data_IF_527723747906
#
_entry.id   IF_527723747906
#
_cell.length_a   1.000
_cell.length_b   1.000
_cell.length_c   1.000
_cell.angle_alpha   90.00
_cell.angle_beta   90.00
_cell.angle_gamma   90.00
#
_symmetry.space_group_name_H-M   'P 1'
#
loop_
_entity.id
_entity.type
_entity.pdbx_description
1 polymer ?
2 polymer ?
3 non-polymer ?
4 non-polymer ?
#
loop_
_entity_poly.entity_id
_entity_poly.type
_entity_poly.pdbx_seq_one_letter_code
_entity_poly.pdbx_strand_id
2 'polydeoxyribonucleotide' '(DT)(DT)(DT)(DT)' ?
#
# COMPACT_ATOMS: atom_id res chain seq x y z
N UNK A 1 -39.27 1.25 34.01
CA UNK A 1 -39.27 0.68 32.68
C UNK A 1 -38.07 1.08 31.86
N UNK A 2 -38.30 1.88 30.80
CA UNK A 2 -37.21 2.33 29.96
C UNK A 2 -36.21 3.15 30.76
N UNK A 3 -36.70 3.98 31.70
CA UNK A 3 -35.80 4.74 32.54
C UNK A 3 -34.94 3.82 33.40
N UNK A 4 -35.52 2.72 33.89
CA UNK A 4 -34.75 1.75 34.65
C UNK A 4 -33.65 1.13 33.80
N UNK A 5 -33.98 0.76 32.56
CA UNK A 5 -32.98 0.18 31.67
C UNK A 5 -31.88 1.18 31.35
N UNK A 6 -32.25 2.43 31.09
CA UNK A 6 -31.25 3.46 30.82
C UNK A 6 -30.35 3.67 32.03
N UNK A 7 -30.92 3.69 33.23
CA UNK A 7 -30.12 3.87 34.44
C UNK A 7 -29.16 2.71 34.61
N UNK A 8 -29.63 1.47 34.40
CA UNK A 8 -28.75 0.31 34.52
C UNK A 8 -27.64 0.36 33.48
N UNK A 9 -27.98 0.73 32.25
CA UNK A 9 -26.97 0.84 31.19
C UNK A 9 -25.93 1.89 31.55
N UNK A 10 -26.39 3.04 32.05
CA UNK A 10 -25.46 4.10 32.45
C UNK A 10 -24.57 3.64 33.58
N UNK A 11 -25.11 2.88 34.54
CA UNK A 11 -24.30 2.37 35.63
C UNK A 11 -23.22 1.42 35.12
N UNK A 12 -23.61 0.51 34.21
CA UNK A 12 -22.63 -0.41 33.66
C UNK A 12 -21.54 0.32 32.88
N UNK A 13 -21.95 1.28 32.05
CA UNK A 13 -20.97 2.06 31.29
C UNK A 13 -20.07 2.87 32.21
N UNK A 14 -20.61 3.41 33.29
CA UNK A 14 -19.79 4.12 34.24
C UNK A 14 -18.78 3.22 34.92
N UNK A 15 -19.19 1.99 35.25
CA UNK A 15 -18.24 1.05 35.83
C UNK A 15 -17.13 0.71 34.84
N UNK A 16 -17.49 0.52 33.58
CA UNK A 16 -16.48 0.24 32.56
C UNK A 16 -15.53 1.44 32.41
N UNK A 17 -16.08 2.65 32.40
CA UNK A 17 -15.23 3.84 32.32
C UNK A 17 -14.31 3.94 33.52
N UNK A 18 -14.83 3.61 34.71
CA UNK A 18 -14.02 3.65 35.92
C UNK A 18 -12.87 2.66 35.83
N UNK A 19 -13.14 1.45 35.36
CA UNK A 19 -12.11 0.42 35.37
C UNK A 19 -11.11 0.60 34.23
N UNK A 20 -11.57 1.10 33.08
CA UNK A 20 -10.75 1.12 31.87
C UNK A 20 -10.51 2.51 31.30
N UNK A 21 -11.35 3.48 31.61
CA UNK A 21 -11.18 4.81 31.06
C UNK A 21 -12.06 5.07 29.86
N UNK A 22 -11.67 6.04 29.03
CA UNK A 22 -12.47 6.50 27.92
C UNK A 22 -12.73 5.43 26.88
N UNK A 23 -11.94 4.37 26.84
CA UNK A 23 -12.05 3.36 25.79
C UNK A 23 -13.35 2.60 25.73
N UNK A 24 -14.22 2.76 26.73
CA UNK A 24 -15.50 2.04 26.72
C UNK A 24 -16.39 2.49 25.57
N UNK A 25 -16.50 3.80 25.37
CA UNK A 25 -17.46 4.38 24.45
C UNK A 25 -16.74 5.30 23.47
N UNK A 26 -17.17 5.27 22.21
CA UNK A 26 -16.67 6.22 21.23
C UNK A 26 -17.16 7.62 21.57
N UNK A 27 -16.38 8.62 21.18
CA UNK A 27 -16.81 10.01 21.36
C UNK A 27 -17.87 10.35 20.33
N UNK A 28 -19.02 10.82 20.83
CA UNK A 28 -20.22 10.90 19.98
C UNK A 28 -20.02 11.83 18.79
N UNK A 29 -19.12 12.79 18.89
CA UNK A 29 -18.83 13.65 17.76
C UNK A 29 -17.40 13.55 17.27
N UNK A 30 -16.48 13.30 18.20
CA UNK A 30 -15.07 13.22 17.85
C UNK A 30 -14.70 11.91 17.15
N UNK A 31 -15.37 10.82 17.48
CA UNK A 31 -15.12 9.54 16.84
C UNK A 31 -15.65 9.48 15.42
N UNK A 32 -16.41 10.48 14.99
CA UNK A 32 -17.04 10.51 13.67
C UNK A 32 -16.21 11.44 12.79
N UNK A 33 -15.46 10.86 11.87
CA UNK A 33 -14.70 11.63 10.89
C UNK A 33 -15.41 11.56 9.55
N UNK A 34 -15.60 12.72 8.91
CA UNK A 34 -16.22 12.74 7.58
C UNK A 34 -15.38 11.98 6.57
N UNK A 35 -14.05 12.11 6.66
CA UNK A 35 -13.13 11.42 5.77
C UNK A 35 -12.13 10.64 6.61
N UNK A 36 -11.78 9.45 6.15
CA UNK A 36 -10.79 8.63 6.84
C UNK A 36 -9.39 9.15 6.51
N UNK A 37 -8.57 9.48 7.50
CA UNK A 37 -7.18 9.86 7.21
C UNK A 37 -6.45 8.73 6.51
N UNK A 38 -5.65 9.09 5.52
CA UNK A 38 -4.97 8.10 4.70
C UNK A 38 -3.69 8.70 4.13
N UNK A 39 -2.97 7.90 3.36
CA UNK A 39 -1.74 8.31 2.71
C UNK A 39 -1.81 7.96 1.24
N UNK A 40 -1.80 8.97 0.39
CA UNK A 40 -1.86 8.75 -1.04
C UNK A 40 -0.61 8.04 -1.52
N UNK A 41 -0.75 7.25 -2.58
CA UNK A 41 0.33 6.47 -3.15
C UNK A 41 1.13 7.22 -4.20
N UNK A 42 0.74 8.45 -4.52
CA UNK A 42 1.36 9.17 -5.62
C UNK A 42 0.81 8.85 -6.99
N UNK A 43 -0.17 7.95 -7.08
CA UNK A 43 -0.85 7.65 -8.32
C UNK A 43 -2.35 7.73 -8.09
N UNK A 44 -3.00 8.70 -8.74
CA UNK A 44 -4.41 8.94 -8.46
C UNK A 44 -5.28 7.77 -8.91
N UNK A 45 -4.83 6.99 -9.89
CA UNK A 45 -5.59 5.80 -10.26
C UNK A 45 -5.70 4.82 -9.11
N UNK A 46 -4.57 4.56 -8.46
CA UNK A 46 -4.59 3.66 -7.29
C UNK A 46 -5.42 4.27 -6.17
N UNK A 47 -5.30 5.57 -5.96
CA UNK A 47 -6.04 6.22 -4.87
C UNK A 47 -7.54 6.14 -5.10
N UNK A 48 -8.00 6.40 -6.33
CA UNK A 48 -9.42 6.31 -6.62
C UNK A 48 -9.88 4.87 -6.57
N UNK A 49 -9.01 3.93 -6.93
CA UNK A 49 -9.33 2.53 -6.72
C UNK A 49 -9.54 2.24 -5.23
N UNK A 50 -8.70 2.83 -4.37
CA UNK A 50 -8.84 2.65 -2.93
C UNK A 50 -10.12 3.26 -2.40
N UNK A 51 -10.76 4.15 -3.15
CA UNK A 51 -12.02 4.72 -2.73
C UNK A 51 -11.92 5.69 -1.57
N UNK A 52 -10.73 5.95 -1.06
CA UNK A 52 -10.55 6.93 0.01
C UNK A 52 -9.39 7.85 -0.34
N UNK A 53 -8.80 7.62 -1.51
CA UNK A 53 -7.69 8.46 -1.96
C UNK A 53 -6.45 8.36 -1.11
N UNK A 54 -6.05 7.15 -0.74
CA UNK A 54 -4.87 6.96 0.06
C UNK A 54 -4.96 5.67 0.85
N UNK A 55 -3.80 5.19 1.29
CA UNK A 55 -3.76 3.95 2.03
C UNK A 55 -4.33 4.18 3.43
N UNK A 56 -5.28 3.37 3.88
CA UNK A 56 -5.88 3.59 5.20
C UNK A 56 -4.86 3.42 6.30
N UNK A 57 -5.05 4.19 7.37
CA UNK A 57 -4.12 4.19 8.49
C UNK A 57 -4.53 3.15 9.52
N UNK A 58 -3.53 2.55 10.16
CA UNK A 58 -3.79 1.57 11.20
C UNK A 58 -4.36 0.26 10.72
N UNK A 59 -4.27 -0.05 9.43
CA UNK A 59 -4.86 -1.25 8.86
C UNK A 59 -3.82 -1.99 8.02
N UNK A 60 -3.81 -3.32 8.16
CA UNK A 60 -2.87 -4.14 7.42
C UNK A 60 -3.23 -4.11 5.95
N UNK A 61 -2.22 -3.93 5.09
CA UNK A 61 -2.40 -4.02 3.65
C UNK A 61 -1.34 -4.94 3.08
N UNK A 62 -1.73 -5.77 2.12
CA UNK A 62 -0.86 -6.79 1.56
C UNK A 62 -0.82 -6.66 0.05
N UNK A 63 0.34 -6.98 -0.53
CA UNK A 63 0.53 -6.97 -1.98
C UNK A 63 1.22 -8.26 -2.36
N UNK A 64 0.69 -8.92 -3.40
CA UNK A 64 1.29 -10.13 -3.92
C UNK A 64 1.29 -10.09 -5.44
N UNK A 65 2.20 -10.83 -6.05
CA UNK A 65 2.26 -10.92 -7.48
C UNK A 65 3.45 -11.73 -7.93
N UNK A 66 3.61 -11.91 -9.24
CA UNK A 66 4.77 -12.63 -9.77
C UNK A 66 6.06 -11.90 -9.44
N UNK A 67 7.13 -12.68 -9.37
CA UNK A 67 8.44 -12.14 -9.02
C UNK A 67 8.86 -11.04 -9.98
N UNK A 68 9.67 -10.11 -9.47
CA UNK A 68 10.25 -9.04 -10.27
C UNK A 68 9.16 -8.22 -10.97
N UNK A 69 8.11 -7.89 -10.23
CA UNK A 69 7.02 -7.08 -10.75
C UNK A 69 7.09 -5.63 -10.28
N UNK A 70 8.23 -5.20 -9.74
CA UNK A 70 8.35 -3.82 -9.28
C UNK A 70 7.56 -3.50 -8.05
N UNK A 71 7.03 -4.50 -7.35
CA UNK A 71 6.37 -4.25 -6.08
C UNK A 71 7.32 -3.61 -5.08
N UNK A 72 8.57 -4.08 -5.09
CA UNK A 72 9.57 -3.54 -4.18
C UNK A 72 9.71 -2.03 -4.36
N UNK A 73 9.94 -1.58 -5.60
CA UNK A 73 10.02 -0.16 -5.85
C UNK A 73 8.66 0.51 -5.77
N UNK A 74 7.57 -0.25 -5.89
CA UNK A 74 6.24 0.32 -5.67
C UNK A 74 6.13 0.84 -4.24
N UNK A 75 6.67 0.09 -3.28
CA UNK A 75 6.64 0.54 -1.90
C UNK A 75 7.36 1.87 -1.73
N UNK A 76 8.41 2.10 -2.52
CA UNK A 76 9.23 3.30 -2.33
C UNK A 76 8.45 4.58 -2.60
N UNK A 77 7.48 4.54 -3.52
CA UNK A 77 6.65 5.72 -3.73
C UNK A 77 5.87 6.06 -2.48
N UNK A 78 5.33 5.03 -1.81
CA UNK A 78 4.66 5.24 -0.53
C UNK A 78 5.64 5.82 0.49
N UNK A 79 6.87 5.32 0.49
CA UNK A 79 7.86 5.85 1.42
C UNK A 79 8.11 7.33 1.16
N UNK A 80 8.23 7.70 -0.12
CA UNK A 80 8.49 9.08 -0.48
C UNK A 80 7.33 9.97 -0.06
N UNK A 81 6.10 9.50 -0.27
CA UNK A 81 4.95 10.28 0.17
C UNK A 81 4.92 10.43 1.69
N UNK A 82 5.25 9.37 2.42
CA UNK A 82 5.30 9.46 3.88
C UNK A 82 6.36 10.47 4.32
N UNK A 83 7.51 10.47 3.65
CA UNK A 83 8.54 11.45 3.96
C UNK A 83 8.05 12.87 3.65
N UNK A 84 7.32 13.02 2.54
CA UNK A 84 6.71 14.31 2.22
C UNK A 84 5.81 14.77 3.35
N UNK A 85 5.00 13.86 3.89
CA UNK A 85 4.21 14.18 5.06
C UNK A 85 5.07 14.40 6.30
N UNK A 86 6.36 14.06 6.23
CA UNK A 86 7.20 14.11 7.41
C UNK A 86 7.02 12.95 8.35
N UNK A 87 6.22 11.96 7.99
CA UNK A 87 5.96 10.82 8.85
C UNK A 87 7.21 9.96 9.00
N UNK A 88 7.49 9.55 10.22
CA UNK A 88 8.64 8.69 10.48
C UNK A 88 8.34 7.28 9.99
N UNK A 89 9.20 6.76 9.12
CA UNK A 89 9.01 5.46 8.51
C UNK A 89 10.32 4.68 8.54
N UNK A 90 10.20 3.35 8.55
CA UNK A 90 11.34 2.47 8.56
C UNK A 90 11.08 1.30 7.62
N UNK A 91 12.16 0.70 7.10
CA UNK A 91 12.08 -0.38 6.15
C UNK A 91 12.86 -1.57 6.67
N UNK A 92 12.23 -2.74 6.65
CA UNK A 92 12.88 -4.01 6.94
C UNK A 92 12.66 -4.95 5.77
N UNK A 93 13.72 -5.67 5.38
CA UNK A 93 13.65 -6.59 4.26
C UNK A 93 14.16 -7.96 4.67
N UNK A 94 13.32 -8.97 4.49
CA UNK A 94 13.72 -10.33 4.84
C UNK A 94 14.69 -10.92 3.84
N UNK A 95 14.49 -10.65 2.55
CA UNK A 95 15.41 -11.13 1.53
C UNK A 95 16.74 -10.40 1.57
N UNK A 96 16.85 -9.32 2.33
CA UNK A 96 18.08 -8.54 2.44
C UNK A 96 18.60 -8.09 1.07
N UNK A 97 17.69 -7.51 0.28
CA UNK A 97 18.06 -6.91 -1.00
C UNK A 97 17.51 -5.49 -1.03
N UNK A 98 18.42 -4.52 -1.17
CA UNK A 98 18.02 -3.12 -1.24
C UNK A 98 19.14 -2.34 -1.92
N UNK A 99 18.76 -1.44 -2.81
CA UNK A 99 19.71 -0.58 -3.50
C UNK A 99 19.44 0.86 -3.10
N UNK A 100 20.13 1.38 -2.08
CA UNK A 100 19.91 2.78 -1.68
C UNK A 100 20.17 3.76 -2.79
N UNK A 101 21.09 3.46 -3.71
CA UNK A 101 21.23 4.30 -4.90
C UNK A 101 19.97 4.26 -5.74
N UNK A 102 19.38 3.07 -5.92
CA UNK A 102 18.15 2.94 -6.69
C UNK A 102 17.02 3.73 -6.04
N UNK A 103 16.86 3.58 -4.73
CA UNK A 103 15.82 4.32 -4.02
C UNK A 103 16.06 5.82 -4.07
N UNK A 104 17.32 6.24 -3.93
CA UNK A 104 17.64 7.64 -4.04
C UNK A 104 17.30 8.20 -5.41
N UNK A 105 17.48 7.39 -6.45
CA UNK A 105 17.01 7.78 -7.77
C UNK A 105 15.49 7.98 -7.78
N UNK A 106 14.78 7.28 -6.90
CA UNK A 106 13.34 7.42 -6.78
C UNK A 106 12.91 8.64 -6.00
N UNK A 107 13.86 9.40 -5.46
CA UNK A 107 13.56 10.65 -4.78
C UNK A 107 13.33 10.52 -3.29
N UNK A 108 13.23 9.31 -2.76
CA UNK A 108 13.02 9.13 -1.33
C UNK A 108 14.32 9.43 -0.59
N UNK A 109 14.21 10.18 0.50
CA UNK A 109 15.39 10.52 1.29
C UNK A 109 15.79 9.29 2.10
N UNK A 110 16.81 8.57 1.62
CA UNK A 110 17.28 7.39 2.33
C UNK A 110 17.81 7.73 3.71
N UNK A 111 18.34 8.94 3.90
CA UNK A 111 18.90 9.30 5.20
C UNK A 111 17.83 9.29 6.28
N UNK A 112 16.69 9.92 6.02
CA UNK A 112 15.58 9.91 6.97
C UNK A 112 14.79 8.61 6.82
N UNK A 113 15.43 7.54 7.26
CA UNK A 113 14.91 6.19 7.13
C UNK A 113 15.74 5.26 8.00
N UNK A 114 15.08 4.29 8.62
CA UNK A 114 15.77 3.29 9.42
C UNK A 114 15.78 1.96 8.66
N UNK A 115 16.97 1.45 8.41
CA UNK A 115 17.16 0.19 7.70
C UNK A 115 17.13 -0.95 8.70
N UNK A 116 16.98 -2.16 8.20
CA UNK A 116 17.09 -3.35 9.02
C UNK A 116 17.55 -4.52 8.15
N UNK A 117 18.40 -5.36 8.71
CA UNK A 117 18.95 -6.53 8.04
C UNK A 117 18.76 -7.72 8.96
N UNK A 118 17.52 -8.17 9.15
CA UNK A 118 17.27 -9.22 10.14
C UNK A 118 17.74 -10.58 9.69
N UNK A 119 18.76 -11.11 10.36
CA UNK A 119 19.30 -12.42 10.00
C UNK A 119 18.25 -13.51 10.16
N UNK A 120 17.45 -13.43 11.22
CA UNK A 120 16.38 -14.39 11.47
C UNK A 120 15.04 -13.69 11.44
N UNK A 121 14.01 -14.42 11.02
CA UNK A 121 12.68 -13.86 10.96
C UNK A 121 12.14 -13.47 12.32
N UNK A 122 12.49 -14.25 13.35
CA UNK A 122 12.03 -13.93 14.69
C UNK A 122 12.52 -12.57 15.14
N UNK A 123 13.77 -12.23 14.82
CA UNK A 123 14.26 -10.91 15.17
C UNK A 123 13.55 -9.82 14.37
N UNK A 124 13.22 -10.09 13.11
CA UNK A 124 12.43 -9.14 12.35
C UNK A 124 11.11 -8.87 13.03
N UNK A 125 10.45 -9.93 13.50
CA UNK A 125 9.19 -9.76 14.19
C UNK A 125 9.35 -9.00 15.49
N UNK A 126 10.39 -9.32 16.27
CA UNK A 126 10.56 -8.64 17.56
C UNK A 126 10.82 -7.15 17.35
N UNK A 127 11.64 -6.80 16.36
CA UNK A 127 11.94 -5.39 16.15
C UNK A 127 10.71 -4.67 15.61
N UNK A 128 9.94 -5.33 14.73
CA UNK A 128 8.72 -4.70 14.23
C UNK A 128 7.76 -4.42 15.38
N UNK A 129 7.59 -5.40 16.27
CA UNK A 129 6.71 -5.21 17.42
C UNK A 129 7.20 -4.08 18.30
N UNK A 130 8.50 -4.04 18.58
CA UNK A 130 9.04 -3.00 19.44
C UNK A 130 8.79 -1.62 18.83
N UNK A 131 9.04 -1.50 17.52
CA UNK A 131 8.92 -0.16 16.89
C UNK A 131 7.44 0.24 16.80
N UNK A 132 6.56 -0.70 16.45
CA UNK A 132 5.14 -0.28 16.28
C UNK A 132 4.66 0.29 17.60
N UNK A 133 4.99 -0.37 18.71
CA UNK A 133 4.52 0.09 20.04
C UNK A 133 5.21 1.41 20.39
N UNK A 134 6.44 1.62 19.91
CA UNK A 134 7.11 2.93 20.14
C UNK A 134 6.15 4.02 19.71
N UNK A 135 5.31 3.71 18.73
CA UNK A 135 4.34 4.67 18.22
C UNK A 135 5.02 5.86 17.56
N UNK A 136 6.36 5.90 17.63
CA UNK A 136 7.10 6.96 16.95
C UNK A 136 7.09 6.73 15.45
N UNK A 137 7.33 5.49 15.03
CA UNK A 137 7.29 5.17 13.62
C UNK A 137 5.85 5.29 13.13
N UNK A 138 5.69 5.66 11.86
CA UNK A 138 4.38 5.90 11.29
C UNK A 138 4.03 5.00 10.11
N UNK A 139 5.02 4.62 9.29
CA UNK A 139 4.81 3.67 8.21
C UNK A 139 5.83 2.56 8.37
N UNK A 140 5.38 1.31 8.32
CA UNK A 140 6.23 0.16 8.55
C UNK A 140 6.15 -0.75 7.33
N UNK A 141 7.32 -1.11 6.79
CA UNK A 141 7.41 -1.85 5.54
C UNK A 141 8.21 -3.11 5.80
N UNK A 142 7.61 -4.26 5.53
CA UNK A 142 8.29 -5.53 5.54
C UNK A 142 8.17 -6.16 4.16
N UNK A 143 9.30 -6.57 3.60
CA UNK A 143 9.35 -7.13 2.26
C UNK A 143 9.66 -8.62 2.35
N UNK A 144 9.18 -9.36 1.34
CA UNK A 144 9.49 -10.77 1.18
C UNK A 144 9.13 -11.56 2.43
N UNK A 145 7.83 -11.58 2.74
CA UNK A 145 7.34 -12.35 3.87
C UNK A 145 7.71 -13.81 3.71
N UNK A 146 7.59 -14.33 2.48
CA UNK A 146 7.98 -15.71 2.22
C UNK A 146 9.43 -15.96 2.56
N UNK A 147 10.30 -14.95 2.35
CA UNK A 147 11.70 -15.11 2.70
C UNK A 147 11.91 -15.27 4.19
N UNK A 148 10.91 -14.92 5.01
CA UNK A 148 11.04 -15.10 6.44
C UNK A 148 11.01 -16.58 6.77
N UNK A 149 11.86 -17.00 7.72
CA UNK A 149 12.04 -18.40 8.05
C UNK A 149 11.97 -18.55 9.56
N UNK A 150 11.24 -19.52 10.09
CA UNK A 150 11.28 -19.79 11.52
C UNK A 150 12.66 -20.27 11.96
N UNK A 151 13.05 -19.91 13.17
CA UNK A 151 14.34 -20.33 13.67
C UNK A 151 14.42 -21.84 13.82
N UNK A 152 13.26 -22.50 14.00
CA UNK A 152 13.26 -23.95 14.10
C UNK A 152 13.78 -24.58 12.81
N UNK A 153 13.40 -24.03 11.67
CA UNK A 153 13.90 -24.54 10.40
C UNK A 153 15.39 -24.21 10.22
N UNK A 154 15.84 -23.08 10.75
CA UNK A 154 17.26 -22.75 10.70
C UNK A 154 18.07 -23.78 11.47
N UNK A 155 17.63 -24.10 12.68
CA UNK A 155 18.36 -25.08 13.47
C UNK A 155 18.30 -26.47 12.84
N UNK A 156 17.23 -26.76 12.11
CA UNK A 156 17.15 -28.02 11.41
C UNK A 156 18.05 -28.06 10.19
N UNK A 157 18.28 -29.27 9.71
CA UNK A 157 19.16 -29.49 8.56
C UNK A 157 18.41 -29.16 7.27
N UNK A 158 19.03 -29.46 6.13
CA UNK A 158 18.40 -29.25 4.83
C UNK A 158 17.40 -30.36 4.56
N UNK A 159 16.20 -29.97 4.13
CA UNK A 159 15.19 -30.92 3.71
C UNK A 159 14.33 -31.50 4.81
N UNK A 160 14.55 -31.12 6.06
CA UNK A 160 13.72 -31.63 7.15
C UNK A 160 12.30 -31.12 7.01
N UNK A 161 11.34 -31.96 7.42
CA UNK A 161 9.93 -31.67 7.25
C UNK A 161 9.45 -30.80 8.41
N UNK A 162 9.43 -29.49 8.19
CA UNK A 162 8.84 -28.54 9.12
C UNK A 162 7.64 -27.84 8.47
N UNK A 163 6.81 -28.61 7.77
CA UNK A 163 5.70 -28.02 7.04
C UNK A 163 4.65 -27.50 8.02
N UNK A 164 4.02 -26.40 7.66
CA UNK A 164 3.02 -25.78 8.52
C UNK A 164 3.57 -25.22 9.81
N UNK A 165 4.71 -24.53 9.75
CA UNK A 165 5.29 -23.89 10.92
C UNK A 165 5.29 -22.37 10.84
N UNK A 166 5.68 -21.80 9.69
CA UNK A 166 5.69 -20.36 9.57
C UNK A 166 4.30 -19.77 9.73
N UNK A 167 3.27 -20.49 9.30
CA UNK A 167 1.92 -19.96 9.35
C UNK A 167 1.48 -19.69 10.78
N UNK A 168 1.71 -20.64 11.69
CA UNK A 168 1.22 -20.46 13.05
C UNK A 168 1.90 -19.27 13.72
N UNK A 169 3.20 -19.11 13.49
CA UNK A 169 3.92 -18.03 14.15
C UNK A 169 3.55 -16.69 13.55
N UNK A 170 3.38 -16.61 12.24
CA UNK A 170 2.97 -15.33 11.67
C UNK A 170 1.56 -14.97 12.11
N UNK A 171 0.67 -15.97 12.22
CA UNK A 171 -0.66 -15.69 12.74
C UNK A 171 -0.58 -15.14 14.15
N UNK A 172 0.24 -15.77 15.00
CA UNK A 172 0.43 -15.26 16.35
C UNK A 172 0.97 -13.83 16.33
N UNK A 173 1.88 -13.55 15.40
CA UNK A 173 2.49 -12.22 15.34
C UNK A 173 1.45 -11.17 15.00
N UNK A 174 0.68 -11.39 13.94
CA UNK A 174 -0.39 -10.45 13.61
C UNK A 174 -1.39 -10.32 14.75
N UNK A 175 -1.73 -11.44 15.39
CA UNK A 175 -2.61 -11.39 16.54
C UNK A 175 -2.08 -10.43 17.59
N UNK A 176 -0.79 -10.51 17.88
CA UNK A 176 -0.22 -9.62 18.89
C UNK A 176 -0.17 -8.18 18.42
N UNK A 177 0.12 -7.94 17.14
CA UNK A 177 0.48 -6.59 16.70
C UNK A 177 -0.70 -5.77 16.21
N UNK A 178 -1.81 -6.38 15.84
CA UNK A 178 -2.89 -5.62 15.21
C UNK A 178 -3.46 -4.56 16.14
N UNK A 179 -3.58 -4.87 17.43
CA UNK A 179 -4.10 -3.88 18.37
C UNK A 179 -3.22 -2.66 18.45
N UNK A 180 -1.91 -2.86 18.57
CA UNK A 180 -0.99 -1.73 18.58
C UNK A 180 -1.05 -0.97 17.27
N UNK A 181 -1.19 -1.68 16.15
CA UNK A 181 -1.23 -1.03 14.84
C UNK A 181 -2.43 -0.10 14.78
N UNK A 182 -3.58 -0.57 15.26
CA UNK A 182 -4.73 0.31 15.37
C UNK A 182 -4.45 1.48 16.29
N UNK A 183 -3.76 1.22 17.41
CA UNK A 183 -3.50 2.28 18.37
C UNK A 183 -2.71 3.42 17.76
N UNK A 184 -1.67 3.09 16.99
CA UNK A 184 -0.77 4.11 16.44
C UNK A 184 -1.16 4.57 15.05
N UNK A 185 -2.20 4.00 14.45
CA UNK A 185 -2.64 4.36 13.11
C UNK A 185 -1.51 4.21 12.09
N UNK A 186 -0.58 3.31 12.39
CA UNK A 186 0.58 3.12 11.55
C UNK A 186 0.22 2.37 10.28
N UNK A 187 1.12 2.43 9.30
CA UNK A 187 0.93 1.82 8.00
C UNK A 187 1.82 0.60 7.88
N UNK A 188 1.20 -0.58 7.78
CA UNK A 188 1.94 -1.82 7.65
C UNK A 188 1.52 -2.50 6.35
N UNK A 189 2.49 -2.77 5.50
CA UNK A 189 2.27 -3.49 4.26
C UNK A 189 3.01 -4.82 4.36
N UNK A 190 2.56 -5.79 3.57
CA UNK A 190 3.21 -7.09 3.48
C UNK A 190 3.41 -7.44 2.01
N UNK A 191 4.44 -8.23 1.75
CA UNK A 191 4.81 -8.63 0.39
C UNK A 191 4.82 -10.14 0.31
N UNK A 192 4.09 -10.69 -0.65
CA UNK A 192 4.08 -12.12 -0.86
C UNK A 192 4.39 -12.46 -2.31
N UNK A 193 5.02 -13.61 -2.50
CA UNK A 193 5.20 -14.19 -3.81
C UNK A 193 4.02 -15.09 -4.12
N UNK A 194 4.09 -15.78 -5.27
CA UNK A 194 3.00 -16.62 -5.74
C UNK A 194 3.52 -18.05 -5.84
N UNK A 195 2.78 -18.99 -5.27
CA UNK A 195 3.07 -20.41 -5.38
C UNK A 195 1.82 -21.11 -5.86
N UNK A 196 1.92 -21.81 -6.98
CA UNK A 196 0.79 -22.56 -7.52
C UNK A 196 0.73 -23.90 -6.78
N UNK A 197 -0.37 -24.14 -6.07
CA UNK A 197 -0.47 -25.29 -5.19
C UNK A 197 -1.04 -26.49 -5.94
N UNK A 198 -0.97 -27.65 -5.30
CA UNK A 198 -1.37 -28.90 -5.94
C UNK A 198 -2.89 -28.96 -6.01
N UNK A 199 -3.39 -29.59 -7.07
CA UNK A 199 -4.82 -29.77 -7.24
C UNK A 199 -5.59 -28.47 -7.33
N UNK A 200 -5.04 -27.48 -8.02
CA UNK A 200 -5.62 -26.15 -8.09
C UNK A 200 -6.21 -25.86 -9.46
N UNK A 201 -6.39 -26.90 -10.29
CA UNK A 201 -6.87 -26.69 -11.66
C UNK A 201 -8.22 -26.00 -11.68
N UNK A 202 -9.02 -26.19 -10.64
CA UNK A 202 -10.26 -25.44 -10.51
C UNK A 202 -10.03 -24.19 -9.67
N UNK A 203 -10.74 -23.12 -10.02
CA UNK A 203 -10.50 -21.84 -9.41
C UNK A 203 -9.27 -21.16 -9.97
N UNK A 204 -8.60 -20.33 -9.16
CA UNK A 204 -7.42 -19.63 -9.62
C UNK A 204 -6.18 -20.45 -9.33
N UNK A 205 -5.43 -20.89 -10.35
CA UNK A 205 -4.23 -21.69 -10.08
C UNK A 205 -3.24 -21.00 -9.15
N UNK A 206 -3.09 -19.69 -9.25
CA UNK A 206 -2.17 -18.98 -8.38
C UNK A 206 -2.64 -19.06 -6.94
N UNK A 207 -1.69 -19.06 -6.00
CA UNK A 207 -2.00 -19.07 -4.59
C UNK A 207 -0.91 -18.33 -3.84
N UNK A 208 -1.31 -17.50 -2.88
CA UNK A 208 -0.34 -16.73 -2.11
C UNK A 208 0.42 -17.62 -1.14
N UNK A 209 1.49 -17.07 -0.60
CA UNK A 209 2.30 -17.71 0.42
C UNK A 209 1.95 -17.12 1.79
N UNK A 210 2.75 -17.49 2.79
CA UNK A 210 2.56 -16.92 4.11
C UNK A 210 1.27 -17.29 4.80
N UNK A 211 0.90 -18.56 4.77
CA UNK A 211 -0.27 -18.99 5.49
C UNK A 211 -1.56 -18.46 4.88
N UNK A 212 -2.59 -18.41 5.71
CA UNK A 212 -3.92 -18.02 5.29
C UNK A 212 -4.53 -16.88 6.11
N UNK A 213 -4.25 -16.82 7.41
CA UNK A 213 -4.87 -15.80 8.24
C UNK A 213 -4.41 -14.39 7.88
N UNK A 214 -3.32 -14.27 7.11
CA UNK A 214 -2.87 -12.95 6.68
C UNK A 214 -3.97 -12.19 5.96
N UNK A 215 -4.56 -12.82 4.94
CA UNK A 215 -5.61 -12.16 4.19
C UNK A 215 -6.83 -11.88 5.06
N UNK A 216 -7.07 -12.73 6.05
CA UNK A 216 -8.17 -12.46 6.98
C UNK A 216 -7.93 -11.19 7.77
N UNK A 217 -6.71 -11.01 8.27
CA UNK A 217 -6.40 -9.81 9.03
C UNK A 217 -6.21 -8.59 8.16
N UNK A 218 -5.72 -8.76 6.94
CA UNK A 218 -5.45 -7.62 6.08
C UNK A 218 -6.75 -6.97 5.65
N UNK A 219 -6.89 -5.68 5.93
CA UNK A 219 -8.13 -4.98 5.61
C UNK A 219 -8.25 -4.69 4.12
N UNK A 220 -7.15 -4.76 3.37
CA UNK A 220 -7.17 -4.47 1.95
C UNK A 220 -5.99 -5.18 1.28
N UNK A 221 -6.27 -5.84 0.16
CA UNK A 221 -5.29 -6.62 -0.58
C UNK A 221 -5.32 -6.22 -2.05
N UNK A 222 -4.14 -6.08 -2.63
CA UNK A 222 -3.97 -5.68 -4.01
C UNK A 222 -3.13 -6.71 -4.76
N UNK A 223 -3.54 -7.03 -5.97
CA UNK A 223 -2.78 -7.90 -6.86
C UNK A 223 -2.03 -7.03 -7.86
N UNK A 224 -0.77 -7.39 -8.12
CA UNK A 224 0.06 -6.70 -9.09
C UNK A 224 0.50 -7.71 -10.14
N UNK A 225 0.32 -7.36 -11.41
CA UNK A 225 0.66 -8.24 -12.51
C UNK A 225 1.44 -7.46 -13.56
N UNK A 226 2.51 -8.07 -14.06
CA UNK A 226 3.30 -7.49 -15.14
C UNK A 226 2.67 -7.92 -16.46
N UNK A 227 2.06 -6.95 -17.15
CA UNK A 227 1.45 -7.23 -18.45
C UNK A 227 2.41 -6.89 -19.59
N UNK A 228 2.90 -5.66 -19.63
CA UNK A 228 3.79 -5.24 -20.69
C UNK A 228 4.84 -4.26 -20.22
N UNK A 229 5.65 -3.77 -21.15
CA UNK A 229 6.67 -2.77 -20.84
C UNK A 229 6.74 -1.79 -21.99
N UNK A 230 7.14 -0.57 -21.67
CA UNK A 230 7.27 0.51 -22.65
C UNK A 230 8.70 0.51 -23.18
N UNK A 231 8.83 0.50 -24.51
CA UNK A 231 10.13 0.53 -25.16
C UNK A 231 10.22 1.78 -26.00
N UNK A 232 11.24 2.60 -25.76
CA UNK A 232 11.48 3.82 -26.51
C UNK A 232 12.61 3.54 -27.49
N UNK A 233 12.28 3.59 -28.78
CA UNK A 233 13.26 3.22 -29.79
C UNK A 233 13.66 1.77 -29.63
N UNK A 234 14.97 1.54 -29.51
CA UNK A 234 15.51 0.19 -29.35
C UNK A 234 15.53 -0.24 -27.89
N UNK A 235 16.14 0.55 -27.02
CA UNK A 235 16.30 0.17 -25.62
C UNK A 235 14.96 0.20 -24.89
N UNK A 236 14.91 -0.55 -23.78
CA UNK A 236 13.75 -0.59 -22.90
C UNK A 236 14.02 0.35 -21.73
N UNK A 237 13.02 1.12 -21.35
CA UNK A 237 13.20 2.14 -20.32
C UNK A 237 12.24 1.99 -19.15
N UNK A 238 11.08 1.37 -19.32
CA UNK A 238 10.13 1.23 -18.23
C UNK A 238 9.22 0.05 -18.47
N UNK A 239 8.54 -0.36 -17.41
CA UNK A 239 7.65 -1.52 -17.45
C UNK A 239 6.23 -1.07 -17.14
N UNK A 240 5.29 -1.51 -17.97
CA UNK A 240 3.88 -1.24 -17.70
C UNK A 240 3.39 -2.13 -16.57
N UNK A 241 2.79 -1.53 -15.55
CA UNK A 241 2.36 -2.23 -14.35
C UNK A 241 0.85 -2.23 -14.27
N UNK A 242 0.26 -3.40 -14.11
CA UNK A 242 -1.18 -3.55 -13.94
C UNK A 242 -1.45 -4.02 -12.52
N UNK A 243 -2.22 -3.24 -11.77
CA UNK A 243 -2.58 -3.57 -10.40
C UNK A 243 -4.10 -3.67 -10.32
N UNK A 244 -4.59 -4.75 -9.77
CA UNK A 244 -6.02 -5.01 -9.66
C UNK A 244 -6.38 -5.18 -8.19
N UNK A 245 -7.36 -4.41 -7.72
CA UNK A 245 -7.83 -4.55 -6.35
C UNK A 245 -8.47 -5.93 -6.20
N UNK A 246 -8.07 -6.65 -5.16
CA UNK A 246 -8.62 -7.98 -4.92
C UNK A 246 -9.38 -8.07 -3.60
N UNK A 247 -9.14 -7.18 -2.65
CA UNK A 247 -9.95 -7.17 -1.44
C UNK A 247 -9.91 -5.78 -0.82
N UNK A 248 -11.05 -5.33 -0.31
CA UNK A 248 -11.09 -4.07 0.42
C UNK A 248 -12.29 -4.11 1.37
N UNK A 249 -12.20 -3.33 2.44
CA UNK A 249 -13.31 -3.16 3.35
C UNK A 249 -13.92 -1.76 3.28
N UNK A 250 -13.21 -0.78 2.73
CA UNK A 250 -13.72 0.58 2.64
C UNK A 250 -14.18 0.94 1.25
N UNK A 251 -13.80 0.18 0.23
CA UNK A 251 -14.14 0.49 -1.14
C UNK A 251 -14.54 -0.77 -1.87
N UNK A 252 -15.36 -0.66 -2.92
CA UNK A 252 -15.67 -1.82 -3.75
C UNK A 252 -14.41 -2.41 -4.33
N UNK A 253 -14.32 -3.73 -4.41
CA UNK A 253 -13.11 -4.38 -4.92
C UNK A 253 -13.11 -4.37 -6.44
N UNK A 254 -12.06 -4.97 -7.00
CA UNK A 254 -11.93 -5.19 -8.44
C UNK A 254 -11.90 -3.88 -9.22
N UNK A 255 -11.46 -2.81 -8.56
CA UNK A 255 -11.25 -1.52 -9.22
C UNK A 255 -9.83 -1.43 -9.76
N UNK A 256 -9.55 -2.29 -10.74
CA UNK A 256 -8.20 -2.37 -11.31
C UNK A 256 -7.82 -1.06 -11.99
N UNK A 257 -6.54 -0.73 -11.93
CA UNK A 257 -6.02 0.49 -12.52
C UNK A 257 -4.80 0.19 -13.38
N UNK A 258 -4.62 1.01 -14.41
CA UNK A 258 -3.51 0.89 -15.34
C UNK A 258 -2.56 2.06 -15.13
N UNK A 259 -1.26 1.79 -15.19
CA UNK A 259 -0.27 2.84 -15.04
C UNK A 259 1.08 2.31 -15.47
N UNK A 260 1.95 3.23 -15.89
CA UNK A 260 3.30 2.91 -16.34
C UNK A 260 4.29 3.23 -15.23
N UNK A 261 5.32 2.39 -15.10
CA UNK A 261 6.37 2.60 -14.13
C UNK A 261 7.68 2.76 -14.88
N UNK A 262 8.30 3.92 -14.72
CA UNK A 262 9.55 4.25 -15.40
C UNK A 262 10.70 4.11 -14.43
N UNK A 263 11.74 3.39 -14.86
CA UNK A 263 12.87 3.14 -13.98
C UNK A 263 13.58 4.43 -13.60
N UNK A 264 14.13 4.44 -12.39
CA UNK A 264 14.81 5.62 -11.89
C UNK A 264 13.84 6.70 -11.46
N UNK A 265 13.12 7.27 -12.43
CA UNK A 265 12.16 8.32 -12.11
C UNK A 265 11.02 7.80 -11.25
N UNK A 266 10.46 6.65 -11.59
CA UNK A 266 9.42 6.06 -10.78
C UNK A 266 8.06 5.97 -11.43
N UNK A 267 7.06 6.62 -10.84
CA UNK A 267 5.70 6.53 -11.33
C UNK A 267 5.48 7.50 -12.47
N UNK A 268 4.82 7.03 -13.53
CA UNK A 268 4.56 7.84 -14.72
C UNK A 268 3.24 8.59 -14.52
N UNK A 269 3.29 9.58 -13.62
CA UNK A 269 2.09 10.28 -13.18
C UNK A 269 1.44 11.06 -14.32
N UNK A 270 2.25 11.70 -15.15
CA UNK A 270 1.70 12.51 -16.23
C UNK A 270 0.84 11.69 -17.18
N UNK A 271 1.27 10.49 -17.51
CA UNK A 271 0.50 9.67 -18.44
C UNK A 271 -0.87 9.31 -17.89
N UNK A 272 -0.93 8.86 -16.63
CA UNK A 272 -2.22 8.48 -16.07
C UNK A 272 -3.13 9.69 -15.91
N UNK A 273 -2.59 10.82 -15.46
CA UNK A 273 -3.46 11.99 -15.28
C UNK A 273 -3.98 12.45 -16.64
N UNK A 274 -3.14 12.39 -17.68
CA UNK A 274 -3.59 12.75 -19.02
C UNK A 274 -4.69 11.80 -19.48
N UNK A 275 -4.50 10.50 -19.29
CA UNK A 275 -5.47 9.53 -19.75
C UNK A 275 -6.82 9.73 -19.07
N UNK A 276 -6.82 9.88 -17.74
CA UNK A 276 -8.09 10.06 -17.05
C UNK A 276 -8.73 11.41 -17.36
N UNK A 277 -7.93 12.45 -17.57
CA UNK A 277 -8.49 13.73 -17.97
C UNK A 277 -9.17 13.66 -19.32
N UNK A 278 -8.53 13.02 -20.29
CA UNK A 278 -9.11 12.96 -21.63
C UNK A 278 -10.32 12.03 -21.65
N UNK A 279 -10.28 10.94 -20.87
CA UNK A 279 -11.41 10.02 -20.88
C UNK A 279 -12.59 10.58 -20.10
N UNK A 280 -12.34 11.43 -19.10
CA UNK A 280 -13.42 12.02 -18.34
C UNK A 280 -14.00 13.25 -19.02
N UNK A 281 -13.29 13.81 -20.00
CA UNK A 281 -13.73 14.99 -20.71
C UNK A 281 -13.05 16.28 -20.30
N UNK A 282 -12.23 16.25 -19.25
CA UNK A 282 -11.53 17.46 -18.84
C UNK A 282 -10.55 17.93 -19.91
N UNK A 283 -9.87 16.99 -20.56
CA UNK A 283 -8.90 17.30 -21.60
C UNK A 283 -9.47 16.86 -22.94
N UNK A 284 -9.63 17.82 -23.84
CA UNK A 284 -10.19 17.55 -25.16
C UNK A 284 -9.09 17.05 -26.11
N UNK A 285 -9.44 16.11 -26.97
CA UNK A 285 -8.52 15.54 -27.94
C UNK A 285 -9.27 15.28 -29.24
N UNK A 286 -8.91 16.01 -30.28
CA UNK A 286 -9.54 15.85 -31.60
C UNK A 286 -8.97 14.58 -32.24
N UNK A 287 -9.57 13.45 -31.87
CA UNK A 287 -9.12 12.17 -32.37
C UNK A 287 -7.81 11.73 -31.74
N UNK A 288 -6.76 11.64 -32.53
CA UNK A 288 -5.44 11.27 -32.04
C UNK A 288 -4.56 12.46 -31.68
N UNK A 289 -4.99 13.67 -32.01
CA UNK A 289 -4.21 14.87 -31.76
C UNK A 289 -4.55 15.42 -30.37
N UNK A 290 -3.61 15.28 -29.45
CA UNK A 290 -3.81 15.76 -28.09
C UNK A 290 -3.89 17.29 -28.08
N UNK A 291 -4.72 17.82 -27.18
CA UNK A 291 -4.89 19.26 -27.04
C UNK A 291 -5.41 19.53 -25.64
N UNK A 292 -5.44 20.81 -25.28
CA UNK A 292 -6.04 21.24 -24.02
C UNK A 292 -6.50 22.68 -24.14
N UNK A 293 -7.76 22.93 -23.79
CA UNK A 293 -8.35 24.27 -23.83
C UNK A 293 -8.24 24.87 -25.23
N UNK A 294 -8.39 24.03 -26.25
CA UNK A 294 -8.25 24.48 -27.62
C UNK A 294 -6.85 24.86 -28.01
N UNK A 295 -5.84 24.39 -27.29
CA UNK A 295 -4.44 24.72 -27.55
C UNK A 295 -3.68 23.45 -27.90
N UNK A 296 -2.89 23.52 -28.97
CA UNK A 296 -2.10 22.37 -29.42
C UNK A 296 -0.91 22.20 -28.49
N UNK A 297 -1.17 21.52 -27.37
CA UNK A 297 -0.11 21.25 -26.41
C UNK A 297 0.96 20.36 -27.03
N UNK A 298 0.54 19.38 -27.81
CA UNK A 298 1.47 18.49 -28.48
C UNK A 298 0.78 17.21 -28.90
N UNK A 299 1.52 16.41 -29.66
CA UNK A 299 1.07 15.08 -30.06
C UNK A 299 2.05 14.06 -29.49
N UNK A 300 1.52 13.06 -28.82
CA UNK A 300 2.37 12.09 -28.14
C UNK A 300 2.46 12.37 -26.65
N UNK A 301 2.64 11.30 -25.89
CA UNK A 301 2.67 11.43 -24.43
C UNK A 301 3.86 12.24 -23.96
N UNK A 302 5.02 12.07 -24.61
CA UNK A 302 6.23 12.73 -24.15
C UNK A 302 6.10 14.25 -24.24
N UNK A 303 5.55 14.75 -25.34
CA UNK A 303 5.43 16.20 -25.51
C UNK A 303 4.50 16.79 -24.45
N UNK A 304 3.36 16.16 -24.21
CA UNK A 304 2.44 16.65 -23.19
C UNK A 304 3.07 16.57 -21.80
N UNK A 305 3.79 15.49 -21.53
CA UNK A 305 4.45 15.36 -20.23
C UNK A 305 5.49 16.46 -20.02
N UNK A 306 6.26 16.77 -21.06
CA UNK A 306 7.21 17.87 -20.98
C UNK A 306 6.49 19.19 -20.78
N UNK A 307 5.39 19.40 -21.50
CA UNK A 307 4.61 20.63 -21.35
C UNK A 307 4.06 20.76 -19.94
N UNK A 308 3.80 19.62 -19.29
CA UNK A 308 3.17 19.64 -17.97
C UNK A 308 4.18 19.72 -16.85
N UNK A 309 5.40 19.20 -17.04
CA UNK A 309 6.36 19.18 -15.96
C UNK A 309 6.93 20.56 -15.68
N UNK A 310 7.05 21.41 -16.71
CA UNK A 310 7.61 22.75 -16.51
C UNK A 310 6.70 23.65 -15.71
N UNK A 311 5.41 23.33 -15.62
CA UNK A 311 4.42 24.17 -14.94
C UNK A 311 3.68 23.34 -13.89
N UNK A 312 4.28 23.12 -12.72
CA UNK A 312 3.62 22.30 -11.68
C UNK A 312 2.31 22.87 -11.20
N UNK A 313 2.10 24.19 -11.30
CA UNK A 313 0.84 24.77 -10.86
C UNK A 313 -0.34 24.28 -11.71
N UNK A 314 -0.13 24.22 -13.02
CA UNK A 314 -1.19 23.74 -13.92
C UNK A 314 -1.53 22.29 -13.60
N UNK A 315 -0.52 21.46 -13.40
CA UNK A 315 -0.76 20.07 -13.05
C UNK A 315 -1.48 19.92 -11.72
N UNK A 316 -1.09 20.74 -10.73
CA UNK A 316 -1.74 20.69 -9.43
C UNK A 316 -3.21 21.08 -9.54
N UNK A 317 -3.50 22.15 -10.30
CA UNK A 317 -4.89 22.54 -10.49
C UNK A 317 -5.67 21.45 -11.21
N UNK A 318 -5.04 20.83 -12.22
CA UNK A 318 -5.72 19.78 -12.97
C UNK A 318 -6.02 18.57 -12.09
N UNK A 319 -5.08 18.17 -11.24
CA UNK A 319 -5.32 17.02 -10.39
C UNK A 319 -6.26 17.32 -9.23
N UNK A 320 -6.33 18.57 -8.78
CA UNK A 320 -7.19 18.91 -7.66
C UNK A 320 -8.65 18.61 -7.97
N UNK A 321 -9.11 18.97 -9.17
CA UNK A 321 -10.50 18.74 -9.51
C UNK A 321 -10.81 17.27 -9.71
N UNK A 322 -9.82 16.47 -10.13
CA UNK A 322 -10.08 15.07 -10.45
C UNK A 322 -10.49 14.30 -9.20
N UNK A 323 -9.72 14.43 -8.13
CA UNK A 323 -10.05 13.72 -6.90
C UNK A 323 -11.39 14.20 -6.35
N UNK A 324 -11.64 15.51 -6.41
CA UNK A 324 -12.89 16.04 -5.87
C UNK A 324 -14.09 15.51 -6.65
N UNK A 325 -13.99 15.44 -7.98
CA UNK A 325 -15.11 14.98 -8.78
C UNK A 325 -15.23 13.46 -8.79
N UNK A 326 -14.18 12.75 -8.39
CA UNK A 326 -14.20 11.29 -8.43
C UNK A 326 -14.22 10.67 -7.03
N UNK A 327 -13.27 11.06 -6.18
CA UNK A 327 -13.19 10.45 -4.86
C UNK A 327 -14.37 10.83 -3.98
N UNK A 328 -14.70 12.12 -3.92
CA UNK A 328 -15.79 12.59 -3.08
C UNK A 328 -17.08 12.71 -3.89
X LIG C 1 -16.42 -8.68 7.35
X LIG D 1 -13.74 -10.83 6.66
X LIG D 1 -12.05 -9.99 6.21
X LIG D 1 -13.59 -11.59 8.01
X LIG D 1 -14.15 -11.81 5.53
X LIG D 1 -15.73 -9.51 5.49
X LIG D 1 -14.96 -9.91 4.30
X LIG D 1 -17.05 -10.24 5.70
X LIG D 1 -14.86 -9.76 6.78
X LIG D 1 -17.30 -7.50 4.58
X LIG D 1 -18.49 -8.29 4.96
X LIG D 1 -17.47 -6.01 4.89
X LIG D 1 -16.07 -7.97 5.43
X LIG D 1 -16.93 -7.79 3.09
X LIG D 1 -17.60 -8.81 2.34
X LIG D 1 -18.03 -8.22 1.02
X LIG D 1 -18.45 -6.86 1.22
X LIG D 1 -16.95 -8.18 -0.06
X LIG D 1 -17.50 -8.48 -1.34
X LIG D 1 -16.43 -6.75 0.02
X LIG D 1 -15.93 -6.30 -1.23
X LIG D 1 -17.71 -5.99 0.38
X LIG D 1 -17.47 -4.75 1.10
X LIG D 1 -17.22 -4.61 2.45
X LIG D 1 -17.03 -3.37 2.83
X LIG D 1 -17.16 -2.64 1.65
X LIG D 1 -17.07 -1.26 1.39
X LIG D 1 -16.83 -0.33 2.31
X LIG D 1 -17.25 -0.86 0.11
X LIG D 1 -17.51 -1.79 -0.83
X LIG D 1 -17.62 -3.11 -0.69
X LIG D 1 -17.43 -3.48 0.58
#
# INVERSE_FOLDING_TARGET
GDENKKRALAAALGQIERQFGKGAVMRMGDHERQAIPAISTGSLGLDIALGIGGLPKGRIVEIYGPESSGKTTLTLSVIAEAQKQGATCAFVDAEHALDPDYAGKLGVNVDDLLVSQPDTGEQALEITDMLVRSNAVDVIIVDSVAALVPKAEIEGEMGDAHVGLQARLMSQALRKITGNIKNANCLVIFINQIRMKIGVMFGNPETTTGGNALKFYASVRLDIRRTGAVKEGDEVVGSETRVKVVKNKVSPPFRQAEFQILYGKGIYRTGEIIDLGVQLGLVEKSGAWYSYQGSKIGQGKANAAKYLEDNPEIGSVLEKTIRDQLLA
MG MG
AGS PG S1G O2G O3G PB O1B O2B O3B PA O1A O2A O3A O5' C5' C4' O4' C3' O3' C2' O2' C1' N9 C8 N7 C5 C6 N6 N1 C2 N3 C4
#
